data_IF_587248490330
#
_entry.id   IF_587248490330
#
_cell.length_a   1.000
_cell.length_b   1.000
_cell.length_c   1.000
_cell.angle_alpha   90.00
_cell.angle_beta   90.00
_cell.angle_gamma   90.00
#
_symmetry.space_group_name_H-M   'P 1'
#
loop_
_entity.id
_entity.type
_entity.pdbx_description
1 polymer ?
#
# COMPACT_ATOMS: atom_id res chain seq x y z
N UNK A 1 -10.55 -23.75 8.87
CA UNK A 1 -11.98 -23.36 8.91
C UNK A 1 -11.73 -22.47 9.71
N UNK A 2 -11.44 -22.65 11.26
CA UNK A 2 -11.28 -21.40 12.02
C UNK A 2 -10.46 -20.08 11.84
N UNK A 3 -9.56 -19.77 11.37
CA UNK A 3 -8.63 -19.35 10.70
C UNK A 3 -9.07 -18.55 9.84
N UNK A 4 -9.80 -18.75 8.92
CA UNK A 4 -10.44 -18.59 7.21
C UNK A 4 -11.76 -17.65 7.98
N UNK A 5 -12.46 -17.71 8.99
CA UNK A 5 -13.25 -16.99 9.11
C UNK A 5 -12.93 -15.69 10.20
N UNK A 6 -11.51 -15.68 11.03
CA UNK A 6 -10.78 -14.38 11.93
C UNK A 6 -10.49 -13.43 10.12
N UNK A 7 -10.11 -13.76 9.39
CA UNK A 7 -9.55 -13.77 8.12
C UNK A 7 -10.78 -12.68 7.60
N UNK A 8 -11.89 -13.14 7.46
CA UNK A 8 -12.93 -12.20 7.28
C UNK A 8 -14.22 -11.02 7.60
N UNK A 9 -13.23 -10.94 8.94
CA UNK A 9 -13.50 -9.80 9.64
C UNK A 9 -12.54 -8.83 10.29
N UNK A 10 -11.70 -8.24 9.70
CA UNK A 10 -10.72 -7.78 9.43
C UNK A 10 -10.81 -6.29 8.81
N UNK A 11 -11.98 -6.24 8.38
CA UNK A 11 -12.43 -4.97 7.34
C UNK A 11 -13.32 -4.65 8.26
N UNK A 12 -13.17 -3.23 9.01
CA UNK A 12 -14.53 -2.13 9.21
C UNK A 12 -15.79 -2.72 7.87
N UNK A 13 -17.01 -3.15 8.34
CA UNK A 13 -18.03 -3.13 7.21
C UNK A 13 -18.44 -1.96 6.99
N UNK A 14 -18.83 -1.18 8.26
CA UNK A 14 -19.30 0.19 8.41
C UNK A 14 -18.81 1.02 7.73
N UNK A 15 -17.63 1.27 7.80
CA UNK A 15 -16.45 1.93 6.95
C UNK A 15 -16.40 1.71 6.06
N UNK A 16 -16.28 0.47 5.30
CA UNK A 16 -16.07 -0.08 3.80
C UNK A 16 -16.94 0.80 2.97
N UNK A 17 -18.62 0.31 3.15
CA UNK A 17 -19.91 0.40 2.62
C UNK A 17 -20.16 1.91 2.86
N UNK A 18 -19.97 2.96 3.43
CA UNK A 18 -19.83 4.44 3.65
C UNK A 18 -19.01 4.99 2.81
N UNK A 19 -18.62 4.38 2.44
CA UNK A 19 -17.34 4.82 0.82
C UNK A 19 -17.20 4.37 -0.25
N UNK A 20 -18.43 3.09 -0.51
CA UNK A 20 -18.87 2.60 -1.52
C UNK A 20 -19.88 2.74 -2.40
N UNK A 21 -20.79 2.69 -1.19
CA UNK A 21 -22.26 2.58 -1.48
C UNK A 21 -22.94 3.15 -2.22
N UNK A 22 -22.44 4.48 -2.67
CA UNK A 22 -23.22 5.64 -3.84
C UNK A 22 -22.63 5.16 -5.00
N UNK A 23 -21.41 4.98 -4.93
CA UNK A 23 -21.05 4.20 -6.38
C UNK A 23 -21.71 2.92 -7.04
N UNK A 24 -23.00 2.60 -6.08
CA UNK A 24 -23.49 1.22 -6.31
C UNK A 24 -24.62 1.31 -6.55
N UNK A 25 -25.42 2.63 -6.69
CA UNK A 25 -26.60 3.13 -6.44
C UNK A 25 -27.20 2.89 -7.92
N UNK A 26 -26.06 2.86 -8.98
CA UNK A 26 -27.18 2.93 -10.53
C UNK A 26 -26.72 1.12 -10.94
N UNK A 27 -26.48 0.79 -9.77
CA UNK A 27 -26.26 -1.33 -9.98
C UNK A 27 -25.00 -1.98 -10.17
N UNK A 28 -24.55 -2.43 -11.58
CA UNK A 28 -23.35 -3.09 -11.34
C UNK A 28 -22.20 -2.43 -11.88
N UNK A 29 -20.86 -2.31 -11.40
CA UNK A 29 -19.27 -1.43 -11.62
C UNK A 29 -18.81 -2.15 -12.62
N UNK A 30 -18.46 -1.50 -13.47
CA UNK A 30 -17.00 -2.44 -14.70
C UNK A 30 -15.58 -2.31 -13.87
N UNK A 31 -14.55 -2.31 -14.72
CA UNK A 31 -13.22 -2.31 -14.34
C UNK A 31 -12.78 -1.07 -14.13
N UNK A 32 -12.83 -0.06 -14.98
CA UNK A 32 -12.79 1.29 -14.94
C UNK A 32 -12.99 1.55 -13.56
N UNK A 33 -14.24 1.29 -13.27
CA UNK A 33 -15.24 2.07 -12.06
C UNK A 33 -14.46 1.25 -11.09
N UNK A 34 -14.32 0.11 -10.85
CA UNK A 34 -13.27 -0.66 -9.71
C UNK A 34 -11.84 -0.03 -9.60
N UNK A 35 -11.65 -0.01 -10.32
CA UNK A 35 -10.04 0.49 -10.27
C UNK A 35 -10.21 2.26 -9.39
N UNK A 36 -10.98 2.87 -9.67
CA UNK A 36 -11.64 4.52 -9.52
C UNK A 36 -11.81 4.23 -7.64
N UNK A 37 -12.53 3.32 -7.13
CA UNK A 37 -13.18 2.57 -6.26
C UNK A 37 -12.06 2.52 -5.28
N UNK A 38 -10.96 1.39 -5.85
CA UNK A 38 -9.89 1.42 -5.02
C UNK A 38 -8.81 2.68 -4.99
N UNK A 39 -8.77 3.45 -5.86
CA UNK A 39 -8.20 4.97 -5.32
C UNK A 39 -8.62 5.69 -4.58
N UNK A 40 -9.83 5.70 -4.69
CA UNK A 40 -10.87 6.27 -3.57
C UNK A 40 -10.61 5.71 -2.23
N UNK A 41 -10.53 4.39 -2.17
CA UNK A 41 -10.13 4.14 -0.74
C UNK A 41 -8.80 4.07 -0.24
N UNK A 42 -8.17 4.79 -1.27
CA UNK A 42 -6.74 5.07 -0.84
C UNK A 42 -5.55 3.55 -0.48
N UNK A 43 -5.87 2.68 -1.16
CA UNK A 43 -5.25 1.37 -1.11
C UNK A 43 -4.14 1.39 -2.48
N UNK A 44 -2.93 1.03 -1.76
CA UNK A 44 -2.24 0.50 -3.16
C UNK A 44 -2.17 -0.56 -3.61
N UNK A 45 -2.28 -0.82 -4.60
CA UNK A 45 -2.68 -2.07 -5.57
C UNK A 45 -1.37 -1.54 -7.07
N UNK A 46 -1.27 -3.04 -7.13
CA UNK A 46 -0.69 -3.37 -8.77
C UNK A 46 -1.94 -3.46 -9.87
N UNK A 47 -1.99 -2.53 -11.17
CA UNK A 47 -3.08 -2.74 -11.76
C UNK A 47 -3.38 -3.96 -12.45
N UNK A 48 -2.18 -4.69 -12.97
CA UNK A 48 -2.35 -5.98 -13.49
C UNK A 48 -2.91 -7.30 -12.33
N UNK A 49 -2.11 -7.26 -10.99
CA UNK A 49 -3.28 -8.01 -10.12
C UNK A 49 -4.74 -7.35 -10.29
N UNK A 50 -4.95 -5.99 -10.20
CA UNK A 50 -6.52 -5.90 -9.97
C UNK A 50 -7.41 -6.75 -11.45
N UNK A 51 -6.35 -6.18 -12.45
CA UNK A 51 -7.23 -7.16 -13.66
C UNK A 51 -7.59 -8.03 -13.67
N UNK A 52 -6.48 -9.00 -13.04
CA UNK A 52 -6.31 -10.28 -13.00
C UNK A 52 -7.61 -11.08 -12.19
N UNK A 53 -7.81 -10.52 -10.75
CA UNK A 53 -8.76 -10.70 -9.82
C UNK A 53 -9.70 -9.96 -10.48
N UNK A 54 -10.11 -9.31 -11.06
CA UNK A 54 -11.21 -9.05 -11.60
C UNK A 54 -11.79 -9.56 -12.83
N UNK A 55 -11.37 -10.20 -13.61
CA UNK A 55 -11.39 -10.58 -14.56
C UNK A 55 -11.96 -12.36 -13.85
N UNK A 56 -11.28 -12.88 -13.01
CA UNK A 56 -11.23 -13.95 -12.18
C UNK A 56 -12.87 -14.13 -11.53
N UNK A 57 -13.34 -12.69 -11.30
CA UNK A 57 -14.47 -13.11 -10.70
C UNK A 57 -15.62 -12.76 -11.65
N UNK A 58 -15.77 -12.17 -12.78
CA UNK A 58 -16.17 -11.73 -13.96
C UNK A 58 -16.43 -13.35 -15.00
N UNK A 59 -15.03 -14.09 -14.69
CA UNK A 59 -15.36 -14.86 -15.29
C UNK A 59 -16.21 -16.02 -14.98
N UNK A 60 -16.47 -16.49 -13.70
CA UNK A 60 -17.04 -17.16 -12.70
C UNK A 60 -18.67 -16.87 -12.85
N UNK A 61 -18.77 -15.52 -12.53
CA UNK A 61 -20.20 -14.65 -12.92
C UNK A 61 -20.96 -15.07 -14.05
N UNK A 62 -20.25 -15.50 -15.56
CA UNK A 62 -20.29 -14.97 -16.77
C UNK A 62 -21.02 -13.74 -16.89
N UNK A 63 -20.86 -12.61 -16.67
CA UNK A 63 -21.11 -11.21 -16.70
C UNK A 63 -20.01 -9.46 -16.50
N UNK A 64 -19.91 -9.37 -17.71
CA UNK A 64 -18.72 -7.99 -17.63
C UNK A 64 -18.69 -7.03 -16.28
N UNK A 65 -19.89 -6.82 -15.78
CA UNK A 65 -19.79 -5.94 -14.21
C UNK A 65 -20.24 -6.73 -12.94
N UNK A 66 -19.52 -6.10 -12.34
CA UNK A 66 -19.70 -6.95 -10.29
C UNK A 66 -20.63 -6.08 -9.39
N UNK A 67 -21.00 -6.96 -8.53
CA UNK A 67 -21.64 -6.08 -7.74
C UNK A 67 -21.09 -5.72 -6.28
N UNK A 68 -21.57 -5.25 -5.24
CA UNK A 68 -20.77 -4.51 -4.13
C UNK A 68 -20.07 -5.76 -3.72
N UNK A 69 -20.83 -6.84 -3.49
CA UNK A 69 -20.16 -8.49 -2.71
C UNK A 69 -18.86 -8.75 -3.78
N UNK A 70 -19.18 -8.63 -4.71
CA UNK A 70 -17.83 -9.10 -5.90
C UNK A 70 -16.81 -8.00 -5.67
N UNK A 71 -17.25 -6.60 -5.14
CA UNK A 71 -16.14 -5.73 -5.00
C UNK A 71 -15.55 -6.26 -3.52
N UNK A 72 -16.37 -6.04 -2.37
CA UNK A 72 -15.83 -6.65 -1.17
C UNK A 72 -14.59 -7.84 -1.44
N UNK A 73 -15.11 -8.74 -2.49
CA UNK A 73 -14.29 -9.92 -2.32
C UNK A 73 -12.78 -9.71 -3.45
N UNK A 74 -13.25 -8.81 -4.08
CA UNK A 74 -12.37 -8.10 -4.99
C UNK A 74 -10.93 -7.16 -4.18
N UNK A 75 -11.66 -6.45 -3.52
CA UNK A 75 -10.93 -5.39 -1.97
C UNK A 75 -10.34 -6.29 -1.25
N UNK A 76 -10.48 -7.70 -0.81
CA UNK A 76 -10.11 -8.15 0.15
C UNK A 76 -8.71 -9.23 -0.84
N UNK A 77 -9.40 -9.54 -1.67
CA UNK A 77 -8.03 -9.99 -2.37
C UNK A 77 -6.86 -9.42 -2.66
N UNK A 78 -7.17 -7.87 -2.98
CA UNK A 78 -6.16 -7.12 -3.30
C UNK A 78 -5.70 -6.67 -1.94
N UNK A 79 -6.08 -6.43 -0.87
CA UNK A 79 -5.18 -6.04 0.46
C UNK A 79 -5.13 -7.45 1.29
N UNK A 80 -5.10 -8.64 0.84
CA UNK A 80 -5.14 -10.04 1.43
C UNK A 80 -3.44 -10.01 1.38
N UNK A 81 -2.71 -9.54 2.70
CA UNK A 81 -1.14 -9.91 2.64
C UNK A 81 -0.72 -10.59 4.13
N UNK A 82 -0.78 -11.60 4.12
CA UNK A 82 -0.52 -12.92 5.04
C UNK A 82 0.74 -12.45 5.71
N UNK A 83 1.68 -11.83 5.44
CA UNK A 83 3.22 -11.36 6.07
C UNK A 83 2.27 -10.12 6.94
N UNK A 84 1.61 -9.35 6.69
CA UNK A 84 0.87 -8.25 7.36
C UNK A 84 0.08 -8.74 8.13
N UNK A 85 -0.55 -9.71 7.98
CA UNK A 85 -1.53 -10.12 8.88
C UNK A 85 -0.77 -10.83 10.14
N UNK A 86 0.21 -11.85 10.09
CA UNK A 86 0.59 -12.33 10.72
C UNK A 86 1.37 -11.44 11.79
N UNK A 87 1.95 -10.46 11.17
CA UNK A 87 2.99 -9.29 11.99
C UNK A 87 1.62 -8.73 12.81
N UNK A 88 0.62 -7.88 12.39
CA UNK A 88 -0.01 -7.34 12.73
C UNK A 88 -1.31 -8.04 14.26
N UNK A 89 -1.03 -9.57 14.01
CA UNK A 89 -1.45 -10.65 15.06
C UNK A 89 -0.58 -10.62 16.17
N UNK A 90 0.88 -10.46 15.52
CA UNK A 90 1.86 -10.97 16.78
C UNK A 90 1.82 -9.77 17.47
N UNK A 91 1.07 -8.67 17.57
CA UNK A 91 1.34 -7.40 18.09
C UNK A 91 -0.38 -7.13 18.83
N UNK A 92 -1.38 -7.35 17.97
CA UNK A 92 -2.45 -7.36 18.42
C UNK A 92 -3.19 -8.56 19.35
N UNK A 93 -3.65 -8.21 20.86
CA UNK A 93 -4.08 -8.59 21.76
C UNK A 93 -5.35 -9.75 21.41
N UNK A 94 -6.36 -8.84 20.38
CA UNK A 94 -7.59 -9.02 19.73
C UNK A 94 -7.42 -9.24 17.97
N UNK A 95 -6.39 -9.24 17.63
CA UNK A 95 -6.30 -9.42 16.06
C UNK A 95 -6.89 -8.66 15.12
N UNK A 96 -7.79 -6.96 15.72
CA UNK A 96 -9.02 -6.45 15.38
C UNK A 96 -7.95 -5.19 15.00
N UNK A 97 -7.60 -4.59 16.11
CA UNK A 97 -6.76 -2.80 16.88
C UNK A 97 -5.60 -3.28 17.27
N UNK A 98 -4.97 -2.57 16.78
CA UNK A 98 -3.43 -2.54 17.86
C UNK A 98 -3.77 -1.02 18.40
N UNK A 99 -3.73 -1.05 19.58
CA UNK A 99 -3.51 0.20 20.94
C UNK A 99 -2.52 0.76 20.22
N UNK A 100 -1.86 2.41 20.85
CA UNK A 100 -1.11 3.21 20.56
C UNK A 100 0.36 2.71 21.27
N UNK A 101 0.13 1.35 22.50
CA UNK A 101 0.95 0.89 23.42
C UNK A 101 1.78 -0.34 22.37
N UNK A 102 0.62 -1.26 21.78
CA UNK A 102 0.96 -2.41 21.12
C UNK A 102 1.82 -1.96 19.98
N UNK A 103 1.36 -0.61 19.40
CA UNK A 103 2.10 -0.02 18.06
C UNK A 103 3.24 0.27 18.87
N UNK A 104 3.26 0.78 19.20
CA UNK A 104 4.81 1.70 20.01
C UNK A 104 5.87 0.35 20.31
N UNK A 105 5.64 -0.71 19.96
CA UNK A 105 6.27 -2.25 20.54
C UNK A 105 6.61 -2.64 19.22
N UNK A 106 5.44 -2.07 18.15
CA UNK A 106 6.17 -2.94 16.84
C UNK A 106 6.93 -1.84 16.32
N UNK A 107 6.91 -0.73 16.65
CA UNK A 107 7.99 0.43 15.97
C UNK A 107 9.42 0.64 16.53
N UNK A 108 9.25 -0.45 18.05
CA UNK A 108 10.65 -0.96 18.71
C UNK A 108 11.11 -2.18 18.54
N UNK A 109 10.62 -2.63 17.98
CA UNK A 109 10.85 -4.45 17.54
C UNK A 109 11.63 -4.43 16.09
N UNK A 110 10.49 -4.25 15.70
CA UNK A 110 10.47 -4.02 14.02
C UNK A 110 10.93 -3.34 12.86
N UNK A 111 10.56 -2.03 13.58
CA UNK A 111 11.10 -0.75 12.86
C UNK A 111 11.94 0.02 13.28
N UNK A 112 12.93 -0.70 14.59
CA UNK A 112 14.39 0.04 14.82
C UNK A 112 14.26 1.20 15.81
N UNK A 113 12.34 1.74 15.89
CA UNK A 113 12.51 3.27 16.59
C UNK A 113 12.32 3.25 17.88
N UNK A 114 13.61 3.60 18.54
CA UNK A 114 14.09 3.46 19.86
C UNK A 114 13.27 4.69 20.37
N UNK A 115 14.14 5.68 19.73
CA UNK A 115 13.24 7.17 20.38
C UNK A 115 12.49 7.61 19.85
N UNK A 116 11.70 8.21 20.90
CA UNK A 116 9.96 9.09 20.69
C UNK A 116 8.98 7.93 19.68
N UNK A 117 9.37 6.52 19.98
CA UNK A 117 8.01 5.62 19.69
C UNK A 117 6.96 6.08 19.78
N UNK A 118 6.62 6.37 21.04
CA UNK A 118 5.36 6.71 21.69
C UNK A 118 4.28 7.79 20.44
N UNK A 119 5.51 8.87 20.62
CA UNK A 119 5.13 10.06 19.54
C UNK A 119 4.51 9.75 18.39
N UNK A 120 5.97 8.67 17.81
CA UNK A 120 5.24 8.06 15.89
C UNK A 120 4.42 7.32 15.73
N UNK A 121 4.15 6.35 17.13
CA UNK A 121 3.06 5.25 17.06
C UNK A 121 1.90 6.58 16.60
N UNK A 122 1.71 7.80 17.64
CA UNK A 122 0.31 8.65 17.81
C UNK A 122 0.04 8.99 15.98
N UNK A 123 1.26 9.43 16.12
CA UNK A 123 1.56 10.36 14.36
C UNK A 123 1.11 9.21 13.14
N UNK A 124 1.17 8.23 13.28
CA UNK A 124 1.18 6.88 12.45
C UNK A 124 -0.26 6.57 12.44
N UNK A 125 -1.14 6.77 13.99
CA UNK A 125 -2.70 6.43 13.72
C UNK A 125 -3.17 7.60 13.26
N UNK A 126 -3.00 8.57 13.79
CA UNK A 126 -3.63 10.03 13.07
C UNK A 126 -3.52 10.13 11.08
N UNK A 127 -2.46 10.05 10.79
CA UNK A 127 -1.78 9.88 9.58
C UNK A 127 -2.71 8.86 8.72
N UNK A 128 -2.79 7.53 9.59
CA UNK A 128 -2.85 6.46 8.65
C UNK A 128 -4.15 5.58 8.93
N UNK A 129 -5.15 5.97 10.17
CA UNK A 129 -5.94 5.58 10.45
C UNK A 129 -7.42 5.79 9.44
N UNK A 130 -8.49 4.79 8.70
CA UNK A 130 -9.30 5.48 8.11
C UNK A 130 -9.94 5.49 8.70
N UNK A 131 -10.52 5.17 10.04
CA UNK A 131 -11.89 5.11 10.59
C UNK A 131 -11.48 5.83 11.93
N UNK A 132 -12.66 6.52 11.90
CA UNK A 132 -12.41 8.52 12.79
C UNK A 132 -12.83 7.54 14.41
N UNK A 133 -13.88 6.44 14.71
CA UNK A 133 -13.83 5.96 15.69
C UNK A 133 -12.68 5.45 16.41
N UNK A 134 -11.83 4.66 15.53
CA UNK A 134 -10.55 4.06 15.64
C UNK A 134 -9.64 5.01 16.53
N UNK A 135 -9.51 5.63 15.35
CA UNK A 135 -8.94 6.74 16.16
C UNK A 135 -8.74 7.74 16.77
N UNK A 136 -9.78 8.25 16.98
CA UNK A 136 -10.37 8.61 18.42
C UNK A 136 -9.57 7.87 19.78
N UNK A 137 -9.93 6.64 19.81
CA UNK A 137 -9.49 5.12 20.81
C UNK A 137 -8.02 5.51 21.08
N UNK A 138 -7.28 5.95 19.96
CA UNK A 138 -6.15 6.03 19.73
C UNK A 138 -5.64 4.36 19.19
N UNK A 139 -6.26 3.85 18.54
CA UNK A 139 -6.12 2.26 17.88
C UNK A 139 -5.81 2.84 16.66
N UNK A 140 -5.37 1.93 15.46
CA UNK A 140 -5.03 1.32 14.53
C UNK A 140 -5.32 -0.07 14.04
N UNK A 141 -6.62 0.21 13.38
CA UNK A 141 -7.21 -1.04 12.52
C UNK A 141 -6.06 -1.33 11.47
N UNK A 142 -6.78 -2.82 11.26
CA UNK A 142 -5.97 -3.53 9.80
C UNK A 142 -5.66 -2.61 8.81
N UNK A 143 -6.67 -2.06 8.32
CA UNK A 143 -6.64 -1.05 7.16
C UNK A 143 -5.81 0.28 7.72
N UNK A 144 -5.69 0.61 8.38
CA UNK A 144 -4.59 1.91 8.64
C UNK A 144 -3.23 0.99 8.98
N UNK A 145 -3.32 -0.13 9.20
CA UNK A 145 -1.51 -1.18 9.35
C UNK A 145 -0.87 -0.71 8.06
N UNK A 146 -1.94 -1.58 7.16
CA UNK A 146 -1.29 -2.09 6.27
C UNK A 146 -1.25 -0.61 4.84
N UNK A 147 -1.87 0.81 5.31
CA UNK A 147 -1.58 2.00 4.77
C UNK A 147 -0.57 2.41 4.96
N UNK A 148 -0.19 1.83 6.71
CA UNK A 148 1.14 2.24 7.12
C UNK A 148 2.81 2.07 6.62
N UNK A 149 2.35 0.42 6.22
CA UNK A 149 3.56 -0.73 6.15
C UNK A 149 3.82 -0.74 4.22
N UNK A 150 2.62 0.19 3.62
CA UNK A 150 2.70 0.41 2.35
C UNK A 150 3.18 2.21 1.69
N UNK A 151 3.34 2.43 3.10
CA UNK A 151 3.38 4.42 3.07
C UNK A 151 4.70 4.55 2.82
N UNK A 152 5.59 5.52 1.88
CA UNK A 152 6.42 6.04 2.03
C UNK A 152 7.52 6.46 3.27
N UNK A 153 6.82 6.56 4.89
CA UNK A 153 7.18 6.49 5.68
C UNK A 153 7.59 5.38 6.10
N UNK A 154 7.71 3.80 5.71
CA UNK A 154 8.10 2.47 5.56
C UNK A 154 9.20 2.20 4.25
N UNK A 155 9.53 3.41 3.76
CA UNK A 155 10.09 2.80 2.77
C UNK A 155 11.60 2.61 3.47
N UNK A 156 12.34 1.49 2.37
CA UNK A 156 13.90 0.96 2.88
C UNK A 156 14.66 2.30 2.71
N UNK A 157 14.33 3.30 1.66
CA UNK A 157 15.14 4.21 1.52
C UNK A 157 15.39 5.15 2.51
N UNK A 158 16.48 5.98 3.22
CA UNK A 158 16.59 6.96 3.55
C UNK A 158 16.15 8.43 3.26
N UNK A 159 15.55 8.89 3.93
CA UNK A 159 14.70 10.23 3.57
C UNK A 159 16.04 11.31 3.88
N UNK A 160 16.78 11.43 4.34
CA UNK A 160 17.61 12.25 4.30
C UNK A 160 18.72 12.01 3.28
N UNK A 161 19.19 11.00 2.69
CA UNK A 161 19.91 10.89 1.12
C UNK A 161 18.76 10.69 0.06
N UNK A 162 17.46 11.14 -0.19
CA UNK A 162 17.08 11.88 -0.95
C UNK A 162 16.81 12.84 -1.86
N UNK A 163 18.55 13.67 -1.14
CA UNK A 163 18.50 15.04 -1.41
C UNK A 163 20.49 14.94 -1.42
N UNK A 164 21.45 16.02 -1.80
CA UNK A 164 22.32 15.87 -1.92
C UNK A 164 23.39 15.99 -0.26
N UNK A 165 23.61 14.65 0.42
CA UNK A 165 23.96 14.58 1.88
C UNK A 165 25.24 14.36 2.29
N UNK A 166 26.09 14.18 0.76
CA UNK A 166 27.49 14.19 0.42
C UNK A 166 28.32 15.35 0.40
N UNK A 167 29.31 15.52 1.13
CA UNK A 167 30.15 16.53 0.46
C UNK A 167 30.36 16.55 -0.49
N UNK A 168 30.27 17.66 -1.63
CA UNK A 168 30.13 17.94 -2.32
C UNK A 168 31.46 18.41 -2.81
N UNK A 169 32.89 18.88 -1.91
CA UNK A 169 33.43 19.75 -1.95
C UNK A 169 35.06 19.01 -2.35
N UNK A 170 35.27 17.42 -2.21
CA UNK A 170 35.95 16.66 -2.81
C UNK A 170 36.68 16.59 -4.12
N UNK A 171 37.59 16.64 -4.76
CA UNK A 171 37.93 16.95 -6.22
C UNK A 171 36.87 15.50 -6.96
N UNK A 172 37.24 15.58 -8.18
CA UNK A 172 36.35 14.76 -9.24
C UNK A 172 36.51 13.26 -8.78
N UNK A 173 37.71 12.74 -8.55
CA UNK A 173 38.14 11.29 -8.93
C UNK A 173 37.97 10.83 -7.35
N UNK A 174 37.12 11.60 -6.40
CA UNK A 174 36.94 11.13 -4.85
C UNK A 174 35.30 10.54 -5.37
N UNK A 175 34.69 10.98 -6.23
CA UNK A 175 33.30 10.48 -6.53
C UNK A 175 32.93 9.23 -7.81
N UNK A 176 32.52 8.06 -7.58
CA UNK A 176 31.12 7.37 -8.81
C UNK A 176 30.59 8.83 -9.20
N UNK A 177 30.85 8.62 -10.71
CA UNK A 177 29.67 9.28 -11.60
C UNK A 177 29.06 8.29 -12.16
N UNK A 178 27.75 9.02 -12.35
CA UNK A 178 27.08 8.14 -13.28
C UNK A 178 26.93 8.54 -14.57
N UNK A 179 27.48 7.46 -15.62
CA UNK A 179 27.95 7.38 -16.53
C UNK A 179 27.81 7.01 -17.78
N UNK A 180 27.10 7.56 -18.98
CA UNK A 180 26.57 6.63 -20.43
C UNK A 180 27.47 6.66 -21.26
N UNK A 181 27.52 5.34 -22.04
CA UNK A 181 28.26 4.95 -23.27
C UNK A 181 26.99 4.97 -24.48
N UNK A 182 27.50 5.80 -25.34
CA UNK A 182 26.66 5.49 -26.56
C UNK A 182 25.08 6.14 -26.58
N UNK A 183 25.04 7.02 -26.09
CA UNK A 183 23.45 7.27 -25.20
C UNK A 183 22.65 7.30 -26.35
N UNK A 184 23.13 7.56 -27.19
CA UNK A 184 21.95 7.74 -28.33
C UNK A 184 21.44 6.58 -29.03
N UNK A 185 21.95 5.50 -28.87
CA UNK A 185 21.29 4.28 -28.92
C UNK A 185 20.37 3.72 -28.17
N UNK A 186 18.80 3.85 -28.51
CA UNK A 186 17.95 3.15 -28.04
C UNK A 186 17.59 1.54 -28.33
N UNK A 187 18.62 0.66 -29.13
CA UNK A 187 18.65 -0.57 -29.12
C UNK A 187 19.74 -0.95 -29.55
N UNK A 188 19.64 -1.94 -30.27
CA UNK A 188 21.57 -2.71 -30.52
C UNK A 188 22.63 -2.10 -30.83
N UNK A 189 23.62 -2.67 -31.12
CA UNK A 189 25.10 -2.09 -31.02
C UNK A 189 25.46 -1.62 -32.64
N UNK A 190 24.61 -2.14 -33.95
CA UNK A 190 25.32 -2.43 -34.64
C UNK A 190 23.78 -1.68 -35.80
N UNK A 191 22.54 -2.09 -35.67
CA UNK A 191 21.65 -1.90 -36.60
C UNK A 191 20.89 -0.82 -36.00
N UNK A 192 20.76 -0.77 -34.55
CA UNK A 192 19.67 0.00 -33.97
C UNK A 192 19.83 1.66 -34.22
N UNK A 193 18.47 2.30 -34.24
CA UNK A 193 18.62 3.51 -34.43
C UNK A 193 19.18 4.68 -33.24
N UNK A 194 19.30 5.53 -33.51
CA UNK A 194 19.62 6.78 -32.81
C UNK A 194 18.49 7.47 -32.52
N UNK A 195 18.42 7.87 -31.95
CA UNK A 195 17.23 8.37 -30.99
C UNK A 195 17.87 10.13 -29.65
N UNK A 196 17.29 10.93 -30.14
CA UNK A 196 17.61 11.81 -29.36
C UNK A 196 16.87 12.03 -27.36
N UNK A 197 16.21 11.42 -27.56
CA UNK A 197 15.48 10.81 -26.40
C UNK A 197 16.59 10.09 -25.59
N UNK A 198 17.30 9.17 -25.97
CA UNK A 198 18.30 8.45 -25.14
C UNK A 198 19.16 9.49 -24.51
N UNK A 199 19.07 10.93 -24.64
CA UNK A 199 19.76 11.87 -23.30
C UNK A 199 19.02 12.24 -22.73
N UNK A 200 17.48 12.05 -22.62
CA UNK A 200 16.47 13.00 -22.25
C UNK A 200 15.62 11.67 -21.23
#
# INVERSE_FOLDING_TARGET
MAEVTLLLNLVSYTWFLNIIQDDFMDGKIDFDSTVKLLEKLHIPFNLAHVKHVFKKTVDKRKVHTINIEDFRAIYRAIVHRNDFQEIFCAYSQNCKHLADTELTEFLRKEQFKTEGAETTALEVILKYEPIDEVRKRRQLSFEGFIRYMSSEDCTIFREEHRTVYQDMNHPLCDYFISSSHNTYLVSDQLIGPSDLNGYI
#
